data_IF_909785062702
#
_entry.id   IF_909785062702
#
_cell.length_a   1.000
_cell.length_b   1.000
_cell.length_c   1.000
_cell.angle_alpha   90.00
_cell.angle_beta   90.00
_cell.angle_gamma   90.00
#
_symmetry.space_group_name_H-M   'P 1'
#
loop_
_entity.id
_entity.type
_entity.pdbx_description
1 polymer ?
#
# COMPACT_ATOMS: atom_id res chain seq x y z
N UNK A 1 12.23 -10.07 0.64
CA UNK A 1 11.36 -9.29 0.94
C UNK A 1 11.13 -8.24 0.44
N UNK A 2 10.28 -8.15 -0.77
CA UNK A 2 9.95 -7.32 -1.51
C UNK A 2 9.36 -6.00 -0.84
N UNK A 3 9.78 -4.60 -0.72
CA UNK A 3 9.18 -3.31 -0.01
C UNK A 3 7.96 -3.23 -1.34
N UNK A 4 6.91 -2.79 -1.10
CA UNK A 4 5.94 -2.07 -1.81
C UNK A 4 5.95 -0.57 -1.51
N UNK A 5 6.56 -0.14 -0.77
CA UNK A 5 6.30 1.39 -0.55
C UNK A 5 7.46 2.24 -1.20
N UNK A 6 8.00 2.06 -2.30
CA UNK A 6 8.88 2.41 -2.90
C UNK A 6 8.70 3.53 -4.00
N UNK A 7 8.52 4.46 -2.71
CA UNK A 7 7.82 5.73 -3.67
C UNK A 7 8.25 7.04 -2.90
N UNK A 8 8.94 8.26 -3.13
CA UNK A 8 9.74 8.90 -2.62
C UNK A 8 8.78 9.74 -1.53
N UNK A 9 7.69 9.67 -1.43
CA UNK A 9 6.57 10.54 -0.23
C UNK A 9 6.77 8.78 1.23
N UNK A 10 7.52 8.00 0.79
CA UNK A 10 7.89 7.07 2.14
C UNK A 10 9.13 6.65 2.19
N UNK A 11 9.93 7.75 1.61
CA UNK A 11 11.33 7.99 2.21
C UNK A 11 11.92 7.24 0.76
N UNK A 12 11.59 6.79 -0.02
CA UNK A 12 12.50 5.81 -1.23
C UNK A 12 13.20 6.79 -2.01
N UNK A 13 14.41 7.34 -2.04
CA UNK A 13 15.70 8.37 -2.58
C UNK A 13 15.26 8.58 -4.28
N UNK A 14 15.18 6.73 -4.80
CA UNK A 14 15.18 6.23 -5.95
C UNK A 14 13.60 6.08 -6.56
N UNK A 15 12.39 6.27 -5.46
CA UNK A 15 11.32 5.97 -5.87
C UNK A 15 10.64 6.81 -6.48
N UNK A 16 9.64 6.28 -7.31
CA UNK A 16 8.53 7.11 -8.32
C UNK A 16 7.95 8.12 -7.02
N UNK A 17 7.28 9.07 -7.46
CA UNK A 17 6.26 9.95 -6.87
C UNK A 17 5.39 9.18 -6.90
N UNK A 18 4.09 9.22 -5.51
CA UNK A 18 2.59 8.68 -5.57
C UNK A 18 2.05 9.77 -6.76
N UNK A 19 2.50 10.87 -7.15
CA UNK A 19 1.61 11.97 -7.84
C UNK A 19 1.80 11.91 -9.26
N UNK A 20 3.34 10.51 -9.23
CA UNK A 20 3.13 10.42 -11.09
C UNK A 20 2.67 9.31 -11.42
N UNK A 21 2.45 8.43 -10.15
CA UNK A 21 2.13 7.17 -10.02
C UNK A 21 0.30 6.75 -10.25
N UNK A 22 -0.13 7.92 -9.37
CA UNK A 22 -1.66 7.83 -9.22
C UNK A 22 -2.41 7.89 -10.69
N UNK A 23 -3.16 7.58 -10.42
CA UNK A 23 -4.11 7.60 -11.80
C UNK A 23 -5.42 8.41 -12.09
N UNK A 24 -6.07 8.86 -12.72
CA UNK A 24 -7.15 9.65 -12.81
C UNK A 24 -8.50 8.83 -12.68
N UNK A 25 -8.36 7.76 -13.38
CA UNK A 25 -9.26 6.28 -12.96
C UNK A 25 -9.12 5.46 -11.90
N UNK A 26 -10.24 5.20 -11.67
CA UNK A 26 -10.11 3.68 -10.97
C UNK A 26 -9.69 2.41 -11.56
N UNK A 27 -9.38 1.90 -11.41
CA UNK A 27 -9.10 0.29 -11.80
C UNK A 27 -9.99 -1.04 -11.49
N UNK A 28 -10.19 -1.56 -12.22
CA UNK A 28 -11.37 -2.75 -11.87
C UNK A 28 -10.60 -3.66 -10.05
N UNK A 29 -9.72 -3.98 -10.05
CA UNK A 29 -8.88 -4.47 -9.43
C UNK A 29 -8.68 -3.99 -7.95
N UNK A 30 -9.02 -2.69 -8.00
CA UNK A 30 -8.66 -1.96 -6.91
C UNK A 30 -9.24 -2.38 -5.56
N UNK A 31 -10.11 -2.69 -5.31
CA UNK A 31 -11.06 -3.18 -4.40
C UNK A 31 -10.13 -4.55 -3.70
N UNK A 32 -9.83 -5.84 -4.75
CA UNK A 32 -9.23 -6.65 -4.03
C UNK A 32 -7.67 -5.95 -4.07
N UNK A 33 -7.07 -5.09 -4.52
CA UNK A 33 -6.03 -5.24 -3.81
C UNK A 33 -5.82 -4.73 -2.72
N UNK A 34 -6.75 -3.19 -2.41
CA UNK A 34 -7.04 -3.05 -1.32
C UNK A 34 -7.69 -3.78 0.35
N UNK A 35 -7.96 -4.80 -0.09
CA UNK A 35 -8.23 -5.97 0.55
C UNK A 35 -7.30 -6.69 0.69
N UNK A 36 -6.65 -6.94 0.01
CA UNK A 36 -5.45 -7.74 0.08
C UNK A 36 -4.31 -7.05 1.02
N UNK A 37 -4.17 -5.62 1.62
CA UNK A 37 -2.76 -5.03 1.84
C UNK A 37 -4.05 -4.42 3.18
N UNK A 38 -5.08 -4.70 3.41
CA UNK A 38 -5.49 -4.87 5.21
C UNK A 38 -5.57 -5.89 5.64
N UNK A 39 -6.01 -6.85 4.96
CA UNK A 39 -6.42 -8.06 5.64
C UNK A 39 -5.15 -9.10 5.45
N UNK A 40 -4.45 -9.50 4.41
CA UNK A 40 -3.61 -10.40 4.02
C UNK A 40 -2.15 -9.73 4.84
N UNK A 41 -1.52 -10.59 5.21
CA UNK A 41 -0.33 -10.77 5.93
C UNK A 41 -0.31 -10.79 7.27
N UNK A 42 0.95 -10.68 8.11
CA UNK A 42 1.39 -10.70 9.44
C UNK A 42 2.00 -9.42 9.65
N UNK A 43 1.47 -8.46 10.98
CA UNK A 43 1.96 -7.62 11.44
C UNK A 43 3.41 -7.79 11.98
N UNK A 44 4.70 -7.34 11.40
CA UNK A 44 6.39 -7.41 11.80
C UNK A 44 6.37 -6.56 12.57
N UNK A 45 6.52 -5.40 12.17
CA UNK A 45 6.87 -3.63 13.20
C UNK A 45 5.58 -3.19 13.41
N UNK A 46 5.91 -2.50 14.74
CA UNK A 46 5.05 -1.46 14.44
C UNK A 46 5.22 0.34 14.93
N UNK A 47 5.20 1.30 14.59
CA UNK A 47 5.75 2.00 15.06
C UNK A 47 4.42 3.00 15.82
N UNK A 48 5.18 4.09 16.69
CA UNK A 48 4.40 4.73 17.78
C UNK A 48 4.24 6.12 16.88
N UNK A 49 3.82 6.31 16.00
CA UNK A 49 3.87 7.64 15.37
C UNK A 49 2.49 6.98 14.53
N UNK A 50 1.90 8.63 14.38
CA UNK A 50 0.29 9.09 13.66
C UNK A 50 0.27 8.74 12.56
N UNK A 51 -0.21 7.83 11.92
CA UNK A 51 -0.54 7.64 10.13
C UNK A 51 -1.42 9.09 9.55
N UNK A 52 -0.17 9.51 8.30
CA UNK A 52 -0.82 10.31 8.17
C UNK A 52 -0.56 10.28 6.46
N UNK A 53 -1.50 10.89 5.51
CA UNK A 53 -1.59 11.26 3.67
C UNK A 53 -0.30 11.93 3.99
N UNK A 54 0.95 11.23 3.43
CA UNK A 54 2.11 11.30 2.68
C UNK A 54 2.16 12.34 1.73
N UNK A 55 0.93 12.93 1.05
CA UNK A 55 0.81 13.75 0.02
C UNK A 55 0.63 15.26 0.73
N UNK A 56 -0.72 15.13 1.78
CA UNK A 56 -1.43 16.11 2.20
C UNK A 56 -0.50 16.27 3.60
N UNK A 57 -0.17 15.36 4.13
CA UNK A 57 -0.32 15.47 5.88
C UNK A 57 -1.01 15.61 6.64
N UNK A 58 -2.31 15.11 6.46
CA UNK A 58 -3.18 15.38 6.97
C UNK A 58 -3.28 14.00 7.95
N UNK A 59 -3.98 13.64 9.06
CA UNK A 59 -4.10 12.33 9.97
C UNK A 59 -5.35 11.32 8.90
N UNK A 60 -4.97 10.33 8.94
CA UNK A 60 -5.39 9.60 8.41
C UNK A 60 -6.50 8.46 9.12
N UNK A 61 -8.10 8.39 8.90
CA UNK A 61 -9.00 8.39 9.88
C UNK A 61 -8.65 7.25 9.72
N UNK A 62 -8.80 5.86 10.96
CA UNK A 62 -8.99 4.59 11.48
C UNK A 62 -7.62 4.10 11.59
N UNK A 63 -6.11 5.23 11.36
CA UNK A 63 -5.00 4.26 11.66
C UNK A 63 -4.84 5.07 12.58
N UNK A 64 -4.31 4.47 13.71
CA UNK A 64 -3.83 4.89 14.95
C UNK A 64 -2.22 4.85 15.22
N UNK A 65 -1.45 3.89 14.45
CA UNK A 65 -0.36 3.96 14.42
C UNK A 65 0.34 3.26 12.67
N UNK A 66 1.56 3.35 12.40
CA UNK A 66 1.98 2.63 10.94
C UNK A 66 2.18 1.20 11.77
N UNK A 67 2.08 0.27 10.92
CA UNK A 67 2.22 -0.97 11.01
C UNK A 67 2.93 -1.42 9.75
N UNK A 68 4.01 -2.12 9.82
CA UNK A 68 4.79 -2.71 8.76
C UNK A 68 3.99 -4.12 8.86
N UNK A 69 3.40 -4.61 7.39
CA UNK A 69 3.11 -6.08 7.24
C UNK A 69 4.16 -6.90 6.19
N UNK A 70 3.86 -8.10 6.46
CA UNK A 70 4.61 -8.75 5.24
C UNK A 70 3.56 -10.29 5.30
N UNK A 71 3.59 -10.86 4.00
CA UNK A 71 3.10 -11.92 3.64
C UNK A 71 4.03 -13.18 3.20
N UNK A 72 5.49 -12.60 3.79
CA UNK A 72 6.47 -13.53 3.65
C UNK A 72 7.51 -13.41 2.30
N UNK A 73 6.97 -12.67 1.06
CA UNK A 73 7.25 -12.09 -0.29
C UNK A 73 7.64 -10.81 -0.15
N UNK A 74 6.19 -9.82 -0.04
CA UNK A 74 6.18 -8.76 -0.27
C UNK A 74 5.86 -7.81 1.53
N UNK A 75 6.00 -6.96 1.54
CA UNK A 75 6.27 -5.91 2.84
C UNK A 75 5.51 -4.82 2.62
N UNK A 76 4.86 -4.13 3.48
CA UNK A 76 4.01 -2.85 3.30
C UNK A 76 3.57 -1.75 4.50
N UNK A 77 3.73 -0.91 4.51
CA UNK A 77 3.11 -0.14 5.45
C UNK A 77 1.52 0.06 5.79
N UNK A 78 1.02 -0.02 6.92
CA UNK A 78 -0.50 0.06 6.88
C UNK A 78 -1.54 1.14 6.20
N UNK A 79 -0.37 2.11 5.58
CA UNK A 79 -1.07 3.37 4.97
C UNK A 79 -1.16 3.12 3.51
N UNK A 80 -0.39 2.50 3.19
CA UNK A 80 -0.36 1.83 1.88
C UNK A 80 -1.86 1.71 1.25
N UNK A 81 -2.75 0.94 1.71
CA UNK A 81 -4.02 0.91 1.20
C UNK A 81 -4.81 1.62 1.00
N UNK A 82 -4.79 2.93 2.12
CA UNK A 82 -5.50 4.01 1.89
C UNK A 82 -5.00 5.29 1.03
N UNK A 83 -3.53 5.04 0.59
CA UNK A 83 -3.27 5.77 -1.15
C UNK A 83 -3.06 4.86 -2.03
N UNK A 84 -3.26 3.87 -1.72
CA UNK A 84 -3.81 2.95 -2.85
C UNK A 84 -5.71 3.45 -3.29
N UNK A 85 -6.27 3.44 -2.35
CA UNK A 85 -7.66 3.77 -2.62
C UNK A 85 -7.83 4.82 -2.79
N UNK A 86 -7.58 5.67 -2.14
CA UNK A 86 -7.40 7.18 -2.28
C UNK A 86 -7.15 7.82 -3.71
N UNK A 87 -6.02 7.26 -4.31
CA UNK A 87 -5.08 8.08 -5.69
C UNK A 87 -5.09 6.60 -6.69
N UNK A 88 -6.14 6.30 -6.40
CA UNK A 88 -6.16 4.88 -7.23
C UNK A 88 -4.61 4.66 -7.86
N UNK A 89 -3.90 4.15 -6.74
CA UNK A 89 -2.19 4.20 -7.06
C UNK A 89 -1.46 3.13 -7.37
N UNK A 90 -1.07 3.02 -8.24
CA UNK A 90 -0.63 1.40 -8.97
C UNK A 90 0.26 0.70 -8.29
N UNK A 91 -0.01 0.44 -8.18
CA UNK A 91 1.73 -1.13 -7.50
C UNK A 91 2.49 -1.64 -8.47
N UNK A 92 3.63 -1.99 -8.22
CA UNK A 92 4.49 -3.10 -9.31
C UNK A 92 3.72 -3.90 -10.06
N UNK A 93 3.66 -4.42 -11.22
CA UNK A 93 2.29 -5.23 -12.18
C UNK A 93 2.87 -6.62 -11.39
N UNK A 94 4.16 -6.90 -10.93
CA UNK A 94 4.32 -8.03 -10.79
C UNK A 94 3.44 -8.55 -9.23
N UNK A 95 2.97 -7.52 -8.49
CA UNK A 95 2.63 -7.61 -7.03
C UNK A 95 0.55 -7.62 -7.15
N UNK A 96 0.59 -6.52 -8.37
CA UNK A 96 -0.90 -6.93 -8.77
C UNK A 96 -1.11 -8.21 -9.72
N UNK A 97 -0.59 -8.67 -10.06
CA UNK A 97 -0.87 -10.02 -10.81
C UNK A 97 -0.35 -10.99 -9.71
N UNK A 98 0.22 -10.76 -8.94
CA UNK A 98 0.25 -12.16 -7.25
C UNK A 98 -1.03 -12.38 -6.65
N UNK A 99 -1.53 -10.56 -6.20
CA UNK A 99 -3.13 -10.63 -5.56
C UNK A 99 -4.11 -11.33 -6.66
N UNK A 100 -4.07 -11.02 -7.63
CA UNK A 100 -4.91 -11.53 -8.64
C UNK A 100 -4.89 -13.30 -8.87
N UNK A 101 -4.11 -13.53 -8.48
CA UNK A 101 -3.79 -15.15 -8.93
C UNK A 101 -4.30 -15.74 -7.35
N UNK A 102 -3.51 -14.89 -6.57
CA UNK A 102 -4.25 -16.07 -5.38
C UNK A 102 -5.68 -15.96 -5.08
N UNK A 103 -6.20 -14.92 -5.37
CA UNK A 103 -7.82 -14.80 -5.18
C UNK A 103 -8.56 -15.88 -6.47
N UNK A 104 -7.70 -16.67 -7.26
CA UNK A 104 -8.23 -17.77 -8.18
C UNK A 104 -7.87 -19.01 -7.38
N UNK A 105 -7.17 -19.26 -6.03
CA UNK A 105 -6.79 -20.16 -5.51
C UNK A 105 -7.96 -20.54 -4.17
N UNK A 106 -9.09 -19.71 -4.32
CA UNK A 106 -10.10 -20.18 -3.41
C UNK A 106 -11.13 -20.08 -4.16
#
# INVERSE_FOLDING_TARGET
>A
MISLCNFTEYGCNNGVSIKDSACKHSYPEKQKIVSCLKNEGKCIMVQAKIAKDRLTNERISGLFGLELFSDGKYSWWSDLAYHVDKYNLRLPTEFENYVLNLAKKI
#
